data_IF_285732330776
#
_entry.id   IF_285732330776
#
_cell.length_a   1.000
_cell.length_b   1.000
_cell.length_c   1.000
_cell.angle_alpha   90.00
_cell.angle_beta   90.00
_cell.angle_gamma   90.00
#
_symmetry.space_group_name_H-M   'P 1'
#
loop_
_entity.id
_entity.type
_entity.pdbx_description
1 polymer ?
#
# COMPACT_ATOMS: atom_id res chain seq x y z
N UNK A 1 -18.47 2.99 0.63
CA UNK A 1 -18.46 1.84 -1.08
C UNK A 1 -19.90 2.22 -1.45
N UNK A 2 -20.50 3.01 -2.54
CA UNK A 2 -21.81 3.03 -2.97
C UNK A 2 -21.29 1.82 -4.40
N UNK A 3 -22.51 1.18 -4.33
CA UNK A 3 -22.49 0.26 -5.69
C UNK A 3 -22.79 1.31 -6.67
N UNK A 4 -21.66 1.19 -7.78
CA UNK A 4 -21.81 1.48 -9.33
C UNK A 4 -20.84 2.75 -9.74
N UNK A 5 -19.96 3.67 -8.19
CA UNK A 5 -19.79 4.75 -8.53
C UNK A 5 -18.50 4.52 -8.12
N UNK A 6 -18.19 3.79 -7.27
CA UNK A 6 -16.75 3.40 -6.41
C UNK A 6 -15.64 2.60 -7.17
N UNK A 7 -14.84 2.46 -7.35
CA UNK A 7 -13.33 1.32 -7.77
C UNK A 7 -13.66 0.08 -7.03
N UNK A 8 -12.89 -0.79 -7.90
CA UNK A 8 -13.55 -2.13 -6.91
C UNK A 8 -12.21 -1.89 -5.60
N UNK A 9 -12.19 -2.01 -4.29
CA UNK A 9 -11.24 -2.04 -3.36
C UNK A 9 -11.01 -3.24 -3.02
N UNK A 10 -9.66 -3.80 -2.71
CA UNK A 10 -9.08 -4.41 -2.25
C UNK A 10 -8.24 -4.47 -1.28
N UNK A 11 -9.39 -5.26 0.38
CA UNK A 11 -8.21 -4.97 1.26
C UNK A 11 -7.59 -5.90 1.64
N UNK A 12 -7.19 -6.42 0.82
CA UNK A 12 -5.33 -7.41 0.92
C UNK A 12 -4.36 -6.82 -0.06
N UNK A 13 -4.29 -5.69 -0.01
CA UNK A 13 -3.29 -5.47 -1.08
C UNK A 13 -1.71 -5.30 -1.14
N UNK A 14 -1.13 -5.91 -1.80
CA UNK A 14 0.25 -6.37 -1.14
C UNK A 14 1.45 -5.28 -1.98
N UNK A 15 2.20 -4.33 -0.99
CA UNK A 15 2.76 -3.43 -0.99
C UNK A 15 3.81 -3.80 -1.22
N UNK A 16 5.14 -4.02 -2.28
CA UNK A 16 6.25 -4.57 -2.28
C UNK A 16 7.41 -3.09 -2.40
N UNK A 17 7.70 -3.12 -1.40
CA UNK A 17 9.06 -1.30 -0.56
C UNK A 17 10.51 -2.62 -1.38
N UNK A 18 11.53 -1.48 -2.19
CA UNK A 18 12.08 -1.10 -2.76
C UNK A 18 13.44 -2.26 -1.45
N UNK A 19 12.94 -1.39 -0.06
CA UNK A 19 13.42 -2.03 0.92
C UNK A 19 13.27 -3.20 1.52
N UNK A 20 12.70 -4.06 0.68
CA UNK A 20 12.36 -5.24 1.01
C UNK A 20 11.27 -5.64 2.21
N UNK A 21 10.86 -4.62 2.46
CA UNK A 21 9.12 -4.48 2.81
C UNK A 21 8.29 -4.76 2.11
N UNK A 22 7.22 -6.17 2.90
CA UNK A 22 5.96 -6.10 2.24
C UNK A 22 4.71 -5.45 3.52
N UNK A 23 3.66 -5.05 2.74
CA UNK A 23 2.70 -4.10 3.84
C UNK A 23 1.13 -4.61 3.06
N UNK A 24 0.54 -4.84 3.78
CA UNK A 24 -0.50 -5.52 3.42
C UNK A 24 -1.93 -4.70 3.97
N UNK A 25 -2.08 -3.75 2.52
CA UNK A 25 -2.80 -2.34 3.05
C UNK A 25 -4.27 -2.82 1.89
N UNK A 26 -5.32 -1.86 2.54
CA UNK A 26 -5.98 -1.45 1.45
C UNK A 26 -6.19 -0.99 0.29
N UNK A 27 -6.05 -0.92 -0.90
CA UNK A 27 -6.14 -0.41 -2.30
C UNK A 27 -7.27 -0.53 -3.09
N UNK A 28 -7.31 0.34 -4.19
CA UNK A 28 -8.14 -0.23 -5.55
C UNK A 28 -7.24 -1.15 -6.48
N UNK A 29 -6.02 -1.22 -6.21
CA UNK A 29 -5.01 -1.85 -6.90
C UNK A 29 -4.32 -3.07 -6.05
N UNK A 30 -3.97 -4.19 -6.90
CA UNK A 30 -4.15 -5.30 -5.84
C UNK A 30 -2.01 -5.62 -5.78
N UNK A 31 -1.11 -4.93 -6.55
CA UNK A 31 0.12 -5.33 -6.19
C UNK A 31 0.79 -3.64 -6.38
N UNK A 32 1.37 -3.66 -5.12
CA UNK A 32 1.62 -1.84 -5.66
C UNK A 32 3.73 -2.31 -5.48
N UNK A 33 4.17 -1.63 -6.62
CA UNK A 33 5.34 -1.30 -5.89
C UNK A 33 6.49 0.07 -5.65
N UNK A 34 6.43 0.51 -4.38
CA UNK A 34 7.17 1.43 -3.86
C UNK A 34 8.90 1.55 -3.37
N UNK A 35 8.86 2.70 -4.07
CA UNK A 35 10.50 3.09 -3.87
C UNK A 35 10.66 3.44 -2.33
N UNK A 36 9.90 3.84 -1.81
CA UNK A 36 9.98 4.76 -0.32
C UNK A 36 8.79 4.20 0.53
N UNK A 37 8.88 3.22 1.85
CA UNK A 37 8.02 3.18 2.45
C UNK A 37 8.00 3.69 3.52
N UNK A 38 7.46 3.86 4.88
CA UNK A 38 7.70 4.06 6.04
C UNK A 38 8.56 3.59 6.92
N UNK A 39 9.44 2.40 6.45
CA UNK A 39 10.32 1.62 7.19
C UNK A 39 11.63 2.41 6.50
N UNK A 40 11.60 3.11 5.20
CA UNK A 40 12.61 3.18 4.59
C UNK A 40 13.04 4.83 4.89
N UNK A 41 11.50 5.35 5.17
CA UNK A 41 11.82 7.23 5.80
C UNK A 41 10.64 7.24 6.87
N UNK A 42 11.52 6.75 7.85
CA UNK A 42 10.26 6.88 8.91
C UNK A 42 10.41 8.30 9.33
N UNK A 43 9.64 8.99 9.29
CA UNK A 43 9.18 10.90 9.50
C UNK A 43 9.54 10.86 10.96
N UNK A 44 9.28 10.12 11.56
CA UNK A 44 10.31 10.69 13.17
C UNK A 44 10.89 9.20 13.57
N UNK A 45 12.26 9.28 12.81
CA UNK A 45 13.50 8.16 13.66
C UNK A 45 14.09 9.62 14.26
N UNK A 46 14.12 9.88 15.97
CA UNK A 46 15.49 10.72 16.43
C UNK A 46 15.94 9.34 16.70
#
# INVERSE_FOLDING_TARGET
MRKGIHPEYHENATISCACGAKLEVGATVPNMRVEVCSKCHPFYTG
#
